data_IF_533010493229
#
_entry.id   IF_533010493229
#
_cell.length_a   1.000
_cell.length_b   1.000
_cell.length_c   1.000
_cell.angle_alpha   90.00
_cell.angle_beta   90.00
_cell.angle_gamma   90.00
#
_symmetry.space_group_name_H-M   'P 1'
#
loop_
_entity.id
_entity.type
_entity.pdbx_description
1 polymer ?
#
# COMPACT_ATOMS: atom_id res chain seq x y z
N UNK A 1 -9.49 7.91 1.38
CA UNK A 1 -8.97 8.98 0.99
C UNK A 1 -7.22 9.05 0.94
N UNK A 2 -6.58 9.76 0.55
CA UNK A 2 -5.18 9.42 0.96
C UNK A 2 -4.66 11.30 1.28
N UNK A 3 -3.66 10.56 2.29
CA UNK A 3 -3.08 11.54 2.99
C UNK A 3 -1.43 11.62 3.19
N UNK A 4 -0.58 12.34 3.29
CA UNK A 4 0.50 12.25 3.68
C UNK A 4 1.68 13.82 4.02
N UNK A 5 3.32 13.84 4.29
CA UNK A 5 3.58 14.71 3.98
C UNK A 5 5.65 14.01 3.61
N UNK A 6 6.05 14.36 2.42
CA UNK A 6 7.04 13.75 1.42
C UNK A 6 6.48 12.06 1.82
N UNK A 7 7.44 11.29 1.60
CA UNK A 7 7.62 9.77 1.46
C UNK A 7 6.03 9.23 2.59
N UNK A 8 6.10 9.78 3.75
CA UNK A 8 5.08 9.08 4.40
C UNK A 8 3.81 9.57 4.13
N UNK A 9 3.47 7.98 3.69
CA UNK A 9 2.09 8.42 2.93
C UNK A 9 1.21 7.26 3.60
N UNK A 10 -0.67 7.16 3.73
CA UNK A 10 -1.48 7.32 4.20
C UNK A 10 -2.85 6.87 3.45
N UNK A 11 -3.23 5.41 2.76
CA UNK A 11 -4.06 5.57 2.16
C UNK A 11 -5.38 4.49 2.81
N UNK A 12 -6.15 5.56 2.81
CA UNK A 12 -7.62 4.79 3.60
C UNK A 12 -8.63 4.27 2.78
N UNK A 13 -8.85 2.93 2.84
CA UNK A 13 -10.25 2.52 2.67
C UNK A 13 -11.29 2.20 2.86
N UNK A 14 -12.33 1.90 2.48
CA UNK A 14 -13.68 2.21 3.19
C UNK A 14 -14.14 0.99 3.87
N UNK A 15 -12.97 -0.56 3.90
CA UNK A 15 -13.56 -1.73 4.23
C UNK A 15 -12.10 -2.13 5.11
N UNK A 16 -11.96 -2.71 6.10
CA UNK A 16 -10.93 -3.41 6.55
C UNK A 16 -10.10 -3.88 5.79
N UNK A 17 -9.03 -3.87 5.66
CA UNK A 17 -8.00 -4.31 4.38
C UNK A 17 -6.66 -4.68 5.19
N UNK A 18 -6.29 -5.43 6.74
CA UNK A 18 -5.76 -6.04 6.91
C UNK A 18 -4.66 -7.32 6.40
N UNK A 19 -5.58 -8.37 5.50
CA UNK A 19 -5.52 -9.11 4.83
C UNK A 19 -4.06 -8.45 3.61
N UNK A 20 -4.36 -7.39 2.96
CA UNK A 20 -3.24 -6.59 2.31
C UNK A 20 -1.63 -6.81 2.51
N UNK A 21 -1.69 -7.13 3.60
CA UNK A 21 -0.51 -7.52 4.21
C UNK A 21 0.03 -8.64 4.11
N UNK A 22 -0.93 -9.28 4.07
CA UNK A 22 -0.01 -11.05 3.75
C UNK A 22 -0.16 -11.03 2.20
N UNK A 23 -1.23 -10.65 1.53
CA UNK A 23 -1.54 -10.70 0.17
C UNK A 23 0.02 -10.10 -0.76
N UNK A 24 0.19 -8.32 0.15
CA UNK A 24 1.38 -8.18 -0.61
C UNK A 24 2.84 -8.61 -0.15
N UNK A 25 2.70 -9.46 0.86
CA UNK A 25 3.89 -10.18 1.30
C UNK A 25 4.23 -11.37 0.19
N UNK A 26 3.26 -11.88 -0.32
CA UNK A 26 3.41 -13.14 -1.18
C UNK A 26 3.72 -12.07 -2.07
N UNK A 27 4.22 -11.31 -2.35
CA UNK A 27 4.15 -10.34 -3.39
C UNK A 27 5.40 -9.75 -3.43
N UNK A 28 6.07 -10.11 -2.57
CA UNK A 28 7.42 -9.66 -1.92
C UNK A 28 7.81 -8.17 -2.09
N UNK A 29 6.36 -7.63 -1.69
CA UNK A 29 5.95 -6.64 -1.00
C UNK A 29 6.02 -6.40 0.33
N UNK A 30 6.45 -5.29 0.66
CA UNK A 30 6.19 -4.61 2.35
C UNK A 30 5.50 -3.62 2.71
N UNK A 31 4.40 -4.15 2.97
CA UNK A 31 3.29 -2.94 3.74
C UNK A 31 2.94 -2.92 5.38
N UNK A 32 2.30 -2.02 5.92
CA UNK A 32 1.81 -2.09 6.65
C UNK A 32 -0.32 -1.58 6.76
N UNK A 33 -0.14 -2.22 7.50
CA UNK A 33 -2.28 -1.48 7.87
C UNK A 33 -2.08 -1.38 8.88
N UNK A 34 -2.89 0.02 9.42
CA UNK A 34 -2.68 0.47 10.82
C UNK A 34 -4.39 1.31 10.36
N UNK A 35 -4.98 0.99 11.97
CA UNK A 35 -6.16 1.77 12.14
C UNK A 35 -7.41 0.93 11.42
N UNK A 36 -6.82 -0.76 11.10
CA UNK A 36 -7.92 -1.83 9.87
C UNK A 36 -7.86 -1.37 8.64
N UNK A 37 -7.87 -0.27 8.05
CA UNK A 37 -7.88 0.25 6.37
C UNK A 37 -7.05 1.12 6.21
N UNK A 38 -6.29 1.68 6.95
CA UNK A 38 -5.10 2.57 6.28
C UNK A 38 -4.26 1.77 6.47
N UNK A 39 -3.76 1.89 4.47
CA UNK A 39 -2.19 1.46 4.21
C UNK A 39 -1.15 2.40 4.48
N UNK A 40 0.20 2.13 5.21
CA UNK A 40 1.46 2.78 5.47
C UNK A 40 2.28 3.08 4.28
N UNK A 41 2.57 3.75 3.58
CA UNK A 41 3.70 3.76 2.74
C UNK A 41 4.85 4.87 3.72
N UNK A 42 5.73 4.57 3.55
CA UNK A 42 7.13 5.05 4.28
C UNK A 42 8.56 4.27 4.16
N UNK A 43 8.78 4.64 2.61
CA UNK A 43 10.03 4.06 1.89
C UNK A 43 11.27 4.49 2.29
N UNK A 44 12.40 4.41 2.06
CA UNK A 44 13.48 4.78 2.66
C UNK A 44 13.85 6.46 1.93
N UNK A 45 14.65 7.33 2.20
CA UNK A 45 14.59 8.53 2.01
C UNK A 45 15.22 8.86 0.46
N UNK A 46 16.18 7.18 0.40
CA UNK A 46 16.57 7.64 -0.71
C UNK A 46 16.21 6.63 -1.87
N UNK A 47 14.84 6.18 -1.71
CA UNK A 47 13.94 5.63 -2.38
C UNK A 47 13.95 6.76 -4.08
N UNK A 48 13.61 5.69 -4.86
CA UNK A 48 14.27 6.30 -6.67
C UNK A 48 12.92 6.03 -7.15
N UNK A 49 12.92 6.93 -8.29
CA UNK A 49 11.50 7.02 -9.22
C UNK A 49 11.47 5.59 -9.64
N UNK A 50 12.53 4.76 -10.02
CA UNK A 50 12.15 3.26 -10.32
C UNK A 50 11.43 2.32 -9.36
N UNK A 51 11.96 2.12 -8.52
CA UNK A 51 11.75 1.68 -7.19
C UNK A 51 10.57 1.94 -6.78
N UNK A 52 9.75 3.57 -6.82
CA UNK A 52 8.24 4.15 -6.80
C UNK A 52 7.15 3.16 -8.26
N UNK A 53 7.95 3.05 -9.14
CA UNK A 53 7.13 2.72 -10.57
C UNK A 53 6.77 1.43 -9.58
N UNK A 54 8.00 0.42 -9.78
CA UNK A 54 7.56 -1.06 -8.71
C UNK A 54 6.73 -0.75 -8.19
N UNK A 55 6.95 -0.44 -6.83
CA UNK A 55 5.66 -0.31 -5.86
C UNK A 55 4.53 0.02 -6.50
N UNK A 56 4.44 0.81 -7.28
CA UNK A 56 2.96 1.41 -7.83
C UNK A 56 2.46 -0.18 -8.82
N UNK A 57 3.07 -0.81 -9.67
CA UNK A 57 3.10 -1.84 -10.10
C UNK A 57 2.75 -3.25 -9.46
N UNK A 58 3.10 -3.25 -8.38
CA UNK A 58 2.33 -4.35 -7.55
C UNK A 58 1.98 -3.74 -6.53
N UNK A 59 1.52 -2.62 -5.76
CA UNK A 59 0.47 -2.30 -5.13
C UNK A 59 -0.81 -1.89 -5.57
N UNK A 60 -0.86 -1.41 -7.12
CA UNK A 60 -2.08 -0.66 -7.39
C UNK A 60 -3.02 -2.03 -7.93
N UNK A 61 -2.35 -3.02 -8.66
CA UNK A 61 -3.32 -4.21 -8.96
C UNK A 61 -4.16 -4.69 -7.68
N UNK A 62 -3.25 -5.29 -6.35
CA UNK A 62 -3.93 -5.90 -5.28
C UNK A 62 -4.65 -5.31 -5.13
N UNK A 63 -4.32 -3.76 -4.58
CA UNK A 63 -5.65 -3.18 -4.21
C UNK A 63 -7.05 -2.77 -4.66
N UNK A 64 -6.71 -2.72 -5.82
CA UNK A 64 -8.04 -2.87 -6.86
C UNK A 64 -8.65 -3.86 -7.22
N UNK A 65 -8.13 -5.17 -7.25
CA UNK A 65 -8.24 -6.63 -7.01
C UNK A 65 -9.03 -6.47 -5.30
N UNK A 66 -8.14 -6.15 -4.46
CA UNK A 66 -9.15 -6.16 -3.15
C UNK A 66 -10.25 -5.53 -2.87
N UNK A 67 -10.59 -4.58 -4.01
CA UNK A 67 -11.28 -3.30 -3.38
C UNK A 67 -12.18 -3.86 -4.90
N UNK A 68 -12.08 -4.81 -5.11
CA UNK A 68 -13.57 -5.78 -6.35
C UNK A 68 -13.80 -6.89 -6.37
N UNK A 69 -13.68 -7.57 -5.01
CA UNK A 69 -14.04 -8.53 -4.15
C UNK A 69 -15.43 -7.81 -3.64
N UNK A 70 -16.12 -8.12 -3.76
CA UNK A 70 -17.40 -7.93 -2.75
C UNK A 70 -17.11 -8.42 -1.21
#
# INVERSE_FOLDING_TARGET
SIRGQGLMLGIELNKPCGELVQRALAQGLLINVTADNVIRLLPPLVFSQAEAQQLLDMLCPLVTGFLSQA
#
